data_IF_826598903856
#
_entry.id   IF_826598903856
#
_cell.length_a   1.000
_cell.length_b   1.000
_cell.length_c   1.000
_cell.angle_alpha   90.00
_cell.angle_beta   90.00
_cell.angle_gamma   90.00
#
_symmetry.space_group_name_H-M   'P 1'
#
loop_
_entity.id
_entity.type
_entity.pdbx_description
1 polymer ?
#
# COMPACT_ATOMS: atom_id res chain seq x y z
N UNK A 1 1.30 19.51 -0.64
CA UNK A 1 1.81 20.91 -1.55
C UNK A 1 3.51 21.09 -1.09
N UNK A 2 3.71 21.77 0.48
CA UNK A 2 4.91 21.98 0.77
C UNK A 2 5.81 21.02 0.80
N UNK A 3 5.72 20.11 1.12
CA UNK A 3 7.19 18.82 0.60
C UNK A 3 7.36 18.57 -0.62
N UNK A 4 6.20 18.22 -1.50
CA UNK A 4 6.41 18.35 -2.60
C UNK A 4 6.96 19.54 -3.64
N UNK A 5 6.85 20.92 -2.94
CA UNK A 5 7.46 21.86 -3.46
C UNK A 5 8.35 21.77 -3.26
N UNK A 6 9.03 21.58 -2.08
CA UNK A 6 10.59 21.86 -1.35
C UNK A 6 11.37 20.38 -1.16
N UNK A 7 10.79 18.82 -2.18
CA UNK A 7 11.46 17.94 -2.28
C UNK A 7 12.60 18.02 -2.93
N UNK A 8 13.46 19.03 -3.42
CA UNK A 8 14.51 18.92 -3.78
C UNK A 8 15.63 19.18 -3.03
N UNK A 9 15.15 19.83 -1.93
CA UNK A 9 16.25 20.38 -0.66
C UNK A 9 16.36 18.72 0.39
N UNK A 10 15.50 18.11 0.03
CA UNK A 10 15.44 16.43 0.89
C UNK A 10 16.59 15.70 0.22
N UNK A 11 16.91 16.06 -1.27
CA UNK A 11 17.69 14.88 -2.10
C UNK A 11 18.75 15.18 -2.33
N UNK A 12 20.25 15.90 -1.70
CA UNK A 12 20.67 16.99 -2.28
C UNK A 12 22.15 15.81 -2.91
N UNK A 13 22.19 16.46 -3.99
CA UNK A 13 23.32 16.07 -4.95
C UNK A 13 22.29 15.03 -5.73
N UNK A 14 20.92 14.58 -6.19
CA UNK A 14 20.03 14.09 -6.73
C UNK A 14 19.21 15.04 -7.54
N UNK A 15 18.84 15.19 -8.70
CA UNK A 15 17.76 15.97 -9.47
C UNK A 15 16.76 14.73 -9.46
N UNK A 16 15.70 15.36 -9.09
CA UNK A 16 14.50 14.63 -9.01
C UNK A 16 13.96 15.06 -10.03
N UNK A 17 13.75 14.40 -10.68
CA UNK A 17 12.94 14.22 -12.16
C UNK A 17 11.08 14.24 -11.86
N UNK A 18 10.67 13.40 -10.87
CA UNK A 18 9.08 13.51 -11.30
C UNK A 18 9.01 13.94 -9.71
N UNK A 19 7.33 14.28 -9.11
CA UNK A 19 7.34 14.39 -7.82
C UNK A 19 5.46 14.79 -8.21
N UNK A 20 5.06 13.54 -7.41
CA UNK A 20 3.86 12.73 -7.59
C UNK A 20 2.98 12.58 -5.94
N UNK A 21 1.98 12.72 -5.70
CA UNK A 21 1.53 12.09 -4.44
C UNK A 21 0.46 10.60 -5.18
N UNK A 22 0.32 9.81 -4.07
CA UNK A 22 -0.23 9.13 -4.04
C UNK A 22 -0.95 8.35 -2.60
N UNK A 23 -2.04 7.64 -2.99
CA UNK A 23 -2.82 6.89 -1.69
C UNK A 23 -3.41 5.82 -2.10
N UNK A 24 -2.69 4.87 -0.87
CA UNK A 24 -2.98 2.93 -1.24
C UNK A 24 -4.30 3.19 -0.06
N UNK A 25 -5.28 2.73 -0.58
CA UNK A 25 -6.39 1.81 0.01
C UNK A 25 -5.88 0.50 0.28
N UNK A 26 -5.87 -0.34 1.79
CA UNK A 26 -5.73 -1.45 1.82
C UNK A 26 -6.84 -2.34 2.86
N UNK A 27 -7.37 -2.88 2.63
CA UNK A 27 -8.18 -3.63 3.86
C UNK A 27 -7.38 -3.81 4.89
N UNK A 28 -7.66 -2.85 6.17
CA UNK A 28 -7.43 -3.11 7.37
C UNK A 28 -8.33 -4.10 8.10
N UNK A 29 -8.55 -5.23 8.05
CA UNK A 29 -9.20 -6.02 9.04
C UNK A 29 -8.20 -6.02 10.57
N UNK A 30 -9.45 -4.71 11.35
CA UNK A 30 -8.71 -4.76 12.63
C UNK A 30 -9.78 -5.95 13.11
N UNK A 31 -9.31 -7.21 13.59
CA UNK A 31 -9.69 -8.50 13.94
C UNK A 31 -9.35 -7.76 15.76
N UNK A 32 -10.60 -7.85 16.45
CA UNK A 32 -10.00 -8.33 17.74
C UNK A 32 -10.40 -9.53 18.46
N UNK A 33 -9.31 -10.03 18.53
CA UNK A 33 -9.06 -11.11 18.90
C UNK A 33 -10.07 -12.05 20.45
N UNK A 34 -11.39 -12.21 20.13
CA UNK A 34 -12.00 -12.67 21.21
C UNK A 34 -11.96 -14.18 21.08
N UNK A 35 -10.92 -14.37 22.56
CA UNK A 35 -10.39 -15.74 22.88
C UNK A 35 -11.26 -17.13 22.46
N UNK A 36 -10.05 -17.89 22.62
CA UNK A 36 -9.95 -19.35 22.81
C UNK A 36 -11.30 -20.48 22.30
N UNK A 37 -11.47 -20.77 21.46
CA UNK A 37 -11.55 -22.32 21.22
C UNK A 37 -10.64 -22.83 20.12
N UNK A 38 -9.98 -23.87 20.29
CA UNK A 38 -9.32 -24.90 19.09
C UNK A 38 -10.31 -26.04 18.37
N UNK A 39 -10.31 -25.44 17.30
CA UNK A 39 -11.38 -25.65 15.92
C UNK A 39 -10.90 -25.68 14.51
N UNK A 40 -10.40 -26.96 14.32
CA UNK A 40 -9.88 -27.18 13.03
C UNK A 40 -10.60 -26.02 11.75
N UNK A 41 -12.02 -25.95 11.98
CA UNK A 41 -12.78 -24.51 11.10
C UNK A 41 -11.76 -23.60 11.28
N UNK A 42 -11.76 -23.14 12.69
CA UNK A 42 -11.22 -21.67 12.73
C UNK A 42 -9.82 -21.48 12.07
N UNK A 43 -9.51 -22.96 12.15
CA UNK A 43 -7.45 -23.17 11.05
C UNK A 43 -7.97 -22.65 9.55
N UNK A 44 -9.12 -23.44 9.06
CA UNK A 44 -9.54 -23.21 7.43
C UNK A 44 -10.33 -21.67 7.52
N UNK A 45 -11.10 -20.99 8.38
CA UNK A 45 -11.25 -19.82 8.46
C UNK A 45 -10.08 -18.90 8.68
N UNK A 46 -8.80 -19.25 9.26
CA UNK A 46 -7.45 -18.38 9.54
C UNK A 46 -7.51 -18.49 8.06
N UNK A 47 -6.98 -19.51 7.25
CA UNK A 47 -6.15 -19.49 6.06
C UNK A 47 -7.16 -19.04 4.87
N UNK A 48 -8.07 -19.27 4.74
CA UNK A 48 -8.79 -18.46 3.98
C UNK A 48 -9.05 -16.51 4.24
N UNK A 49 -8.66 -16.23 5.53
CA UNK A 49 -9.12 -15.03 6.11
C UNK A 49 -7.54 -14.32 5.35
N UNK A 50 -6.46 -15.26 5.83
CA UNK A 50 -4.90 -14.52 5.33
C UNK A 50 -4.83 -14.41 4.15
N UNK A 51 -5.51 -15.26 2.82
CA UNK A 51 -5.63 -14.78 1.58
C UNK A 51 -6.40 -13.59 1.71
N UNK A 52 -7.22 -13.67 2.20
CA UNK A 52 -7.60 -11.91 2.01
C UNK A 52 -6.87 -10.74 2.89
N UNK A 53 -5.77 -11.00 3.37
CA UNK A 53 -5.32 -10.11 4.20
C UNK A 53 -4.44 -9.16 3.67
N UNK A 54 -4.61 -7.61 3.91
CA UNK A 54 -3.71 -6.58 3.26
C UNK A 54 -3.51 -6.23 2.02
N UNK A 55 -4.14 -7.29 0.56
CA UNK A 55 -4.13 -6.88 -0.23
C UNK A 55 -4.60 -5.66 -0.57
N UNK A 56 -3.71 -4.24 -1.62
CA UNK A 56 -3.75 -3.06 -1.90
C UNK A 56 -5.46 -2.92 -2.50
N UNK A 57 -6.13 -2.37 -2.05
CA UNK A 57 -7.80 -2.76 -3.00
C UNK A 57 -7.45 -1.57 -4.22
N UNK A 58 -6.93 -0.30 -3.67
CA UNK A 58 -6.93 0.64 -4.79
C UNK A 58 -5.61 1.88 -4.32
N UNK A 59 -4.59 1.70 -5.77
CA UNK A 59 -4.21 3.03 -5.42
C UNK A 59 -4.37 4.12 -6.32
N UNK A 60 -4.30 4.90 -6.03
CA UNK A 60 -5.35 6.72 -6.15
C UNK A 60 -3.29 7.33 -6.93
N UNK A 61 -3.37 7.62 -7.97
CA UNK A 61 -1.79 8.42 -8.33
C UNK A 61 -2.31 10.02 -8.85
N UNK A 62 -1.45 10.80 -8.50
CA UNK A 62 -1.54 12.40 -9.25
C UNK A 62 -1.68 11.99 -10.97
N UNK A 63 -2.33 12.63 -12.20
CA UNK A 63 -2.21 12.29 -13.33
C UNK A 63 -0.27 12.61 -13.87
N UNK A 64 -0.40 13.60 -13.14
CA UNK A 64 1.44 13.39 -13.55
C UNK A 64 2.61 12.20 -13.32
N UNK A 65 2.05 11.42 -12.34
CA UNK A 65 3.46 10.27 -12.62
C UNK A 65 3.70 9.73 -13.27
N UNK A 66 5.01 9.65 -13.69
CA UNK A 66 5.73 9.06 -14.59
C UNK A 66 4.89 7.08 -14.62
N UNK A 67 5.22 6.38 -16.40
CA UNK A 67 4.82 5.40 -15.90
C UNK A 67 5.51 4.52 -15.32
N UNK A 68 6.97 4.55 -15.27
CA UNK A 68 7.96 4.00 -14.71
C UNK A 68 7.76 3.85 -13.36
N UNK A 69 7.10 5.08 -12.55
CA UNK A 69 6.85 5.20 -11.39
C UNK A 69 5.47 4.49 -10.86
N UNK A 70 4.68 4.59 -11.83
CA UNK A 70 3.63 3.59 -11.51
C UNK A 70 3.25 2.08 -11.43
N UNK A 71 4.25 1.92 -12.61
CA UNK A 71 4.73 0.28 -12.95
C UNK A 71 5.47 -0.18 -11.37
N UNK A 72 6.07 0.41 -10.67
CA UNK A 72 7.12 0.61 -9.78
C UNK A 72 5.95 0.36 -8.57
N UNK A 73 5.14 0.87 -8.35
CA UNK A 73 3.60 1.48 -7.36
C UNK A 73 3.15 0.00 -7.43
N UNK A 74 2.61 -0.10 -8.64
CA UNK A 74 1.69 -1.38 -8.81
C UNK A 74 2.45 -2.80 -8.65
N UNK A 75 3.48 -3.12 -8.86
CA UNK A 75 4.41 -4.38 -8.43
C UNK A 75 4.35 -4.29 -6.84
N UNK A 76 5.00 -3.62 -6.75
CA UNK A 76 5.48 -3.32 -5.22
C UNK A 76 4.13 -3.40 -4.44
N UNK A 77 2.83 -3.28 -4.74
CA UNK A 77 1.79 -3.35 -4.15
C UNK A 77 1.23 -4.46 -4.24
N UNK A 78 1.40 -5.41 -5.17
CA UNK A 78 0.83 -6.66 -5.58
C UNK A 78 -0.38 -6.39 -6.48
N UNK A 79 -0.39 -5.28 -7.16
CA UNK A 79 -1.64 -4.62 -7.69
C UNK A 79 -1.48 -5.11 -9.24
#
# INVERSE_FOLDING_TARGET
>A
ELIKHFADKLFPGYKVRNKALFRVTRNSDLYIDEEETANLLKTIENELHRQRKGAAVRLEVESCISEANLRLLMTSLDL
#
